data_IF_457325820816
#
_entry.id   IF_457325820816
#
_cell.length_a   1.000
_cell.length_b   1.000
_cell.length_c   1.000
_cell.angle_alpha   90.00
_cell.angle_beta   90.00
_cell.angle_gamma   90.00
#
_symmetry.space_group_name_H-M   'P 1'
#
loop_
_entity.id
_entity.type
_entity.pdbx_description
1 polymer ?
#
# COMPACT_ATOMS: atom_id res chain seq x y z
N UNK A 1 -65.80 -8.07 19.81
CA UNK A 1 -64.36 -8.32 19.85
C UNK A 1 -63.92 -7.08 18.92
N UNK A 2 -63.22 -6.24 19.56
CA UNK A 2 -62.69 -4.66 18.93
C UNK A 2 -61.32 -5.45 18.18
N UNK A 3 -61.71 -5.11 17.34
CA UNK A 3 -60.35 -5.49 16.39
C UNK A 3 -58.96 -4.46 16.86
N UNK A 4 -57.86 -5.23 17.07
CA UNK A 4 -57.20 -4.32 17.32
C UNK A 4 -56.04 -4.13 15.87
N UNK A 5 -56.21 -3.07 15.79
CA UNK A 5 -55.37 -2.62 14.56
C UNK A 5 -53.83 -3.46 14.77
N UNK A 6 -52.91 -3.98 13.67
CA UNK A 6 -51.29 -4.02 14.47
C UNK A 6 -50.63 -3.12 14.20
N UNK A 7 -49.80 -2.87 15.11
CA UNK A 7 -49.33 -2.05 15.20
C UNK A 7 -48.16 -1.13 14.33
N UNK A 8 -48.08 0.04 13.88
CA UNK A 8 -47.15 0.47 12.47
C UNK A 8 -46.13 -0.29 11.77
N UNK A 9 -45.57 -0.71 13.09
CA UNK A 9 -44.19 -1.79 12.77
C UNK A 9 -44.22 -2.81 12.40
N UNK A 10 -45.50 -3.86 12.81
CA UNK A 10 -45.87 -4.73 12.00
C UNK A 10 -46.63 -4.51 10.35
N UNK A 11 -46.45 -3.49 10.00
CA UNK A 11 -47.13 -3.59 8.31
C UNK A 11 -45.63 -3.74 7.33
N UNK A 12 -46.48 -4.05 6.15
CA UNK A 12 -45.62 -4.12 4.98
C UNK A 12 -45.06 -2.60 4.90
N UNK A 13 -46.28 -2.13 4.55
CA UNK A 13 -45.97 -0.70 3.57
C UNK A 13 -44.89 0.25 5.03
N UNK A 14 -45.21 0.13 6.26
CA UNK A 14 -43.51 0.38 7.14
C UNK A 14 -42.09 -0.01 6.77
N UNK A 15 -42.18 -1.09 6.68
CA UNK A 15 -41.05 -1.96 6.04
C UNK A 15 -40.32 -1.51 5.00
N UNK A 16 -41.16 -1.41 3.79
CA UNK A 16 -41.34 -1.35 2.55
C UNK A 16 -40.37 0.30 2.71
N UNK A 17 -40.83 1.10 3.38
CA UNK A 17 -40.98 2.66 3.39
C UNK A 17 -39.10 2.88 4.07
N UNK A 18 -39.25 2.00 5.24
CA UNK A 18 -37.80 2.08 6.22
C UNK A 18 -36.44 1.28 5.36
N UNK A 19 -37.49 0.24 4.63
CA UNK A 19 -35.92 -0.08 3.77
C UNK A 19 -35.45 0.82 2.52
N UNK A 20 -36.11 1.51 1.69
CA UNK A 20 -36.24 2.39 0.68
C UNK A 20 -34.96 3.88 1.50
N UNK A 21 -35.39 4.09 2.59
CA UNK A 21 -34.84 4.96 3.76
C UNK A 21 -33.77 5.01 4.05
N UNK A 22 -33.29 3.69 4.21
CA UNK A 22 -31.96 3.07 4.82
C UNK A 22 -31.10 2.97 3.86
N UNK A 23 -31.71 2.22 2.67
CA UNK A 23 -30.62 2.08 1.46
C UNK A 23 -30.80 2.92 0.97
N UNK A 24 -31.25 4.03 0.55
CA UNK A 24 -31.07 5.34 -0.36
C UNK A 24 -30.23 6.50 0.81
N UNK A 25 -30.25 6.27 2.14
CA UNK A 25 -29.94 6.94 2.98
C UNK A 25 -28.20 6.66 2.93
N UNK A 26 -28.37 5.42 3.04
CA UNK A 26 -26.85 4.66 3.13
C UNK A 26 -26.52 4.71 1.89
N UNK A 27 -26.81 4.76 0.75
CA UNK A 27 -26.20 5.18 -0.58
C UNK A 27 -25.84 6.46 -0.56
N UNK A 28 -26.38 7.59 -0.12
CA UNK A 28 -25.91 8.62 -0.09
C UNK A 28 -24.55 9.02 0.70
N UNK A 29 -24.72 8.31 1.74
CA UNK A 29 -23.37 8.48 2.60
C UNK A 29 -21.90 7.75 2.10
N UNK A 30 -22.06 6.61 1.72
CA UNK A 30 -21.44 6.29 1.19
C UNK A 30 -20.85 6.68 -0.30
N UNK A 31 -21.65 7.89 -1.06
CA UNK A 31 -20.81 8.76 -2.05
C UNK A 31 -20.47 9.73 -1.60
N UNK A 32 -20.85 10.32 -0.56
CA UNK A 32 -19.72 11.19 0.67
C UNK A 32 -18.65 10.77 0.90
N UNK A 33 -18.61 9.40 1.48
CA UNK A 33 -17.25 9.00 2.17
C UNK A 33 -16.63 8.36 1.14
N UNK A 34 -17.05 8.36 -0.33
CA UNK A 34 -16.14 7.86 -1.11
C UNK A 34 -15.53 9.51 -1.99
N UNK A 35 -16.12 10.33 -2.14
CA UNK A 35 -15.49 11.59 -2.12
C UNK A 35 -14.51 11.86 -1.28
N UNK A 36 -14.60 12.07 0.14
CA UNK A 36 -13.69 12.49 1.05
C UNK A 36 -12.15 11.53 0.92
N UNK A 37 -12.43 10.13 0.47
CA UNK A 37 -11.56 9.08 1.23
C UNK A 37 -10.76 9.08 -0.27
N UNK A 38 -11.16 10.02 -1.76
CA UNK A 38 -10.33 10.08 -2.59
C UNK A 38 -9.56 11.00 -2.66
N UNK A 39 -10.56 12.27 -1.87
CA UNK A 39 -9.16 13.24 -2.01
C UNK A 39 -7.88 12.98 -1.01
N UNK A 40 -7.97 11.83 0.13
CA UNK A 40 -7.22 11.88 1.03
C UNK A 40 -6.03 11.00 0.18
N UNK A 41 -6.53 10.06 -0.54
CA UNK A 41 -5.81 9.01 -0.98
C UNK A 41 -5.38 8.61 -2.58
N UNK A 42 -6.16 9.99 -3.27
CA UNK A 42 -5.39 10.27 -4.60
C UNK A 42 -3.55 10.27 -4.53
N UNK A 43 -3.02 10.50 -5.26
CA UNK A 43 -1.64 10.84 -5.78
C UNK A 43 -1.38 12.40 -5.36
N UNK A 44 -0.43 12.41 -4.46
CA UNK A 44 -0.45 14.23 -4.56
C UNK A 44 -1.62 14.79 -3.43
N UNK A 45 -2.61 13.93 -2.70
CA UNK A 45 -3.02 14.18 -1.73
C UNK A 45 -2.47 14.08 -0.61
N UNK A 46 -2.99 14.59 0.85
CA UNK A 46 -2.25 14.47 2.11
C UNK A 46 -1.72 13.29 2.76
N UNK A 47 -2.30 12.12 2.18
CA UNK A 47 -1.66 11.09 2.60
C UNK A 47 -0.91 10.24 1.39
N UNK A 48 -1.30 10.78 0.22
CA UNK A 48 -0.07 9.86 -0.67
C UNK A 48 0.60 11.21 -1.61
N UNK A 49 1.80 11.06 -1.19
CA UNK A 49 3.04 11.98 -2.33
C UNK A 49 2.47 11.88 -3.63
N UNK A 50 2.92 12.76 -4.48
CA UNK A 50 3.42 12.59 -6.12
C UNK A 50 4.24 11.94 -6.47
N UNK A 51 3.90 10.98 -7.58
CA UNK A 51 4.69 9.91 -8.15
C UNK A 51 6.33 10.05 -8.17
N UNK A 52 6.68 11.43 -7.95
CA UNK A 52 8.36 12.03 -8.31
C UNK A 52 8.48 11.91 -6.68
N UNK A 53 7.86 11.56 -5.67
CA UNK A 53 8.90 11.37 -4.59
C UNK A 53 9.64 9.94 -4.36
N UNK A 54 9.45 9.67 -5.33
CA UNK A 54 10.57 8.33 -5.94
C UNK A 54 11.89 8.82 -6.15
N UNK A 55 12.21 9.53 -6.40
CA UNK A 55 13.63 10.80 -6.47
C UNK A 55 13.38 11.25 -5.05
N UNK A 56 13.26 10.69 -4.02
CA UNK A 56 13.90 11.38 -2.64
C UNK A 56 14.12 10.39 -1.59
N UNK A 57 14.77 10.18 -0.94
CA UNK A 57 15.04 9.67 0.29
C UNK A 57 13.57 9.60 0.95
N UNK A 58 13.37 8.19 1.56
CA UNK A 58 12.32 7.81 1.80
C UNK A 58 12.37 6.96 3.52
N UNK A 59 12.12 6.94 4.53
CA UNK A 59 12.56 6.21 5.61
C UNK A 59 11.22 6.69 6.30
N UNK A 60 10.99 5.53 7.35
CA UNK A 60 9.79 5.59 8.40
C UNK A 60 10.07 5.99 9.93
N UNK A 61 9.54 6.68 10.75
CA UNK A 61 10.18 7.22 11.90
C UNK A 61 8.35 7.07 12.82
N UNK A 62 9.23 7.10 14.19
CA UNK A 62 7.84 6.91 15.05
C UNK A 62 7.98 8.51 15.26
N UNK A 63 6.93 9.08 15.31
CA UNK A 63 6.16 10.96 15.27
C UNK A 63 5.72 10.87 16.76
N UNK A 64 6.77 11.55 17.83
CA UNK A 64 6.22 11.69 19.14
C UNK A 64 4.95 12.47 19.55
N UNK A 65 4.47 13.14 18.42
CA UNK A 65 3.69 14.26 18.67
C UNK A 65 2.05 13.80 18.13
N UNK A 66 2.47 12.42 16.56
CA UNK A 66 1.02 12.02 16.56
C UNK A 66 0.79 10.29 17.45
N UNK A 67 2.15 10.26 17.85
CA UNK A 67 1.49 9.11 18.42
C UNK A 67 1.66 7.93 17.52
N UNK A 68 2.47 8.11 16.69
CA UNK A 68 2.13 6.65 15.71
C UNK A 68 3.34 7.00 14.42
N UNK A 69 3.54 5.73 13.38
CA UNK A 69 4.46 5.63 12.99
C UNK A 69 4.40 7.02 11.58
N UNK A 70 5.41 7.37 10.85
CA UNK A 70 4.95 8.38 9.80
C UNK A 70 6.33 7.64 8.69
N UNK A 71 5.81 8.01 7.52
CA UNK A 71 6.76 7.86 6.37
C UNK A 71 7.25 9.96 6.60
N UNK A 72 8.86 9.84 6.47
CA UNK A 72 10.00 10.92 6.09
C UNK A 72 10.56 11.18 5.00
N UNK A 73 10.00 12.32 4.41
CA UNK A 73 10.82 12.61 3.03
C UNK A 73 12.51 13.31 2.98
N UNK A 74 13.29 12.88 2.69
CA UNK A 74 14.48 13.62 2.89
C UNK A 74 15.11 14.46 1.74
N UNK A 75 16.28 14.34 1.14
CA UNK A 75 17.38 15.01 0.60
C UNK A 75 16.89 13.96 -0.93
N UNK A 76 17.58 14.54 -1.78
CA UNK A 76 17.12 13.81 -3.24
C UNK A 76 18.05 12.33 -3.33
N UNK A 77 17.44 11.37 -3.70
CA UNK A 77 18.18 10.19 -3.84
C UNK A 77 17.41 9.36 -5.11
N UNK A 78 17.75 10.18 -6.28
CA UNK A 78 17.09 9.46 -7.67
C UNK A 78 17.42 7.85 -7.63
N UNK A 79 16.15 7.24 -7.97
CA UNK A 79 15.84 5.72 -7.96
C UNK A 79 16.79 5.57 -9.24
N UNK A 80 17.48 4.26 -9.18
CA UNK A 80 18.21 4.04 -10.09
C UNK A 80 19.18 5.12 -10.60
N UNK A 81 19.43 6.17 -10.10
CA UNK A 81 20.95 7.28 -10.42
C UNK A 81 19.83 7.87 -11.27
N UNK A 82 18.66 7.54 -12.14
CA UNK A 82 17.84 8.57 -12.94
C UNK A 82 17.06 9.53 -12.16
N UNK A 83 16.97 10.90 -12.00
CA UNK A 83 15.99 11.97 -11.78
C UNK A 83 14.58 11.80 -12.41
N UNK A 84 13.81 11.32 -12.32
CA UNK A 84 12.22 11.59 -13.13
C UNK A 84 11.63 13.09 -13.04
N UNK A 85 11.42 13.05 -14.18
CA UNK A 85 9.76 13.95 -13.95
C UNK A 85 8.33 13.20 -12.99
N UNK A 86 7.32 14.16 -12.74
CA UNK A 86 6.54 13.39 -12.53
C UNK A 86 5.52 12.79 -12.81
N UNK A 87 5.74 13.30 -14.33
CA UNK A 87 4.83 12.10 -15.34
C UNK A 87 5.56 10.77 -16.18
N UNK A 88 7.49 10.65 -15.93
CA UNK A 88 8.17 9.32 -15.82
C UNK A 88 7.70 8.96 -14.87
N UNK A 89 7.68 9.70 -13.65
CA UNK A 89 7.42 9.05 -12.39
C UNK A 89 6.22 7.81 -12.29
N UNK A 90 5.14 8.56 -12.75
CA UNK A 90 3.87 7.94 -12.64
C UNK A 90 4.01 6.98 -13.34
N UNK A 91 4.54 7.40 -14.75
CA UNK A 91 4.42 5.82 -15.48
C UNK A 91 5.32 4.39 -15.53
N UNK A 92 6.67 4.75 -14.22
CA UNK A 92 7.39 3.96 -13.83
C UNK A 92 6.56 3.14 -12.84
N UNK A 93 6.00 3.81 -12.15
CA UNK A 93 5.04 3.71 -10.58
C UNK A 93 3.72 2.97 -11.21
N UNK A 94 3.33 2.98 -12.05
CA UNK A 94 2.20 2.47 -12.55
C UNK A 94 2.36 1.24 -13.17
N UNK A 95 3.54 1.40 -14.15
CA UNK A 95 3.88 -0.27 -14.58
C UNK A 95 4.46 -1.27 -13.71
N UNK A 96 4.89 -0.52 -12.46
CA UNK A 96 5.21 -1.61 -11.71
C UNK A 96 3.89 -1.86 -11.07
N UNK A 97 2.76 -1.13 -10.49
CA UNK A 97 1.57 -1.50 -9.94
C UNK A 97 0.76 -2.97 -10.49
N UNK A 98 0.55 -2.12 -12.09
CA UNK A 98 0.06 -3.61 -12.82
C UNK A 98 1.12 -4.55 -13.01
N UNK A 99 2.14 -4.82 -13.14
CA UNK A 99 3.30 -5.89 -12.84
C UNK A 99 3.42 -6.72 -11.33
N UNK A 100 2.64 -5.98 -10.40
CA UNK A 100 2.01 -6.30 -9.68
C UNK A 100 1.17 -7.36 -9.13
N UNK A 101 0.28 -6.66 -10.27
CA UNK A 101 -1.29 -7.16 -10.22
C UNK A 101 -1.36 -8.45 -10.90
N UNK A 102 -0.34 -8.14 -12.30
CA UNK A 102 -0.07 -9.32 -13.13
C UNK A 102 0.13 -10.26 -12.98
N UNK A 103 0.94 -10.39 -12.04
CA UNK A 103 1.77 -11.33 -11.60
C UNK A 103 1.17 -12.21 -9.95
N UNK A 104 0.00 -11.34 -9.42
CA UNK A 104 -0.60 -11.95 -8.65
C UNK A 104 -0.23 -11.51 -7.29
N UNK A 105 0.95 -11.01 -7.02
CA UNK A 105 1.74 -10.81 -5.39
C UNK A 105 0.78 -10.87 -4.56
N UNK A 106 -0.31 -10.31 -4.48
CA UNK A 106 -1.70 -10.28 -3.45
C UNK A 106 -1.82 -11.77 -2.96
N UNK A 107 -1.74 -13.10 -4.57
CA UNK A 107 -2.03 -13.76 -3.68
C UNK A 107 -1.71 -14.57 -2.42
N UNK A 108 0.16 -13.73 -2.44
CA UNK A 108 1.02 -14.52 -0.86
C UNK A 108 1.17 -13.19 -0.27
N UNK A 109 1.20 -12.17 -0.83
CA UNK A 109 1.60 -10.99 0.19
C UNK A 109 0.29 -10.28 0.28
N UNK A 110 0.36 -9.17 1.29
CA UNK A 110 -0.59 -7.90 1.92
C UNK A 110 0.25 -7.06 1.46
N UNK A 111 -0.82 -6.13 0.54
CA UNK A 111 -0.37 -4.96 0.81
C UNK A 111 -1.57 -3.83 1.16
N UNK A 112 -1.11 -2.60 1.77
CA UNK A 112 -1.66 -1.92 2.79
C UNK A 112 -2.56 -2.74 3.72
N UNK A 113 -2.22 -4.18 4.15
CA UNK A 113 -2.85 -5.23 4.85
C UNK A 113 -4.11 -5.69 4.09
N UNK A 114 -3.95 -5.48 2.92
CA UNK A 114 -5.01 -6.37 1.91
C UNK A 114 -4.21 -7.55 1.25
N UNK A 115 -4.79 -8.58 1.17
CA UNK A 115 -3.76 -9.98 0.62
C UNK A 115 -3.88 -11.11 1.25
N UNK A 116 -3.02 -11.90 0.84
CA UNK A 116 -2.61 -13.37 1.34
C UNK A 116 -1.53 -13.26 2.74
N UNK A 117 -1.25 -14.13 3.70
CA UNK A 117 -0.95 -13.63 5.20
C UNK A 117 0.51 -15.00 4.74
N UNK A 118 0.75 -16.08 3.24
CA UNK A 118 1.94 -16.47 3.10
C UNK A 118 3.21 -15.82 3.30
N UNK A 119 3.27 -14.71 2.67
CA UNK A 119 4.28 -14.19 2.73
C UNK A 119 4.24 -12.47 3.66
N UNK A 120 5.36 -11.91 4.28
CA UNK A 120 4.82 -10.61 4.96
C UNK A 120 4.59 -9.60 3.70
N UNK A 121 4.22 -8.91 4.54
CA UNK A 121 3.54 -7.37 4.35
C UNK A 121 4.60 -6.86 2.73
N UNK A 122 4.20 -5.82 1.54
CA UNK A 122 4.78 -5.07 1.29
C UNK A 122 4.82 -3.82 0.91
N UNK A 123 3.98 -2.90 1.99
CA UNK A 123 3.58 -1.85 2.40
C UNK A 123 5.04 -1.02 2.61
N UNK A 124 6.06 -1.11 3.28
CA UNK A 124 7.18 -1.17 3.94
C UNK A 124 8.19 -1.99 3.25
N UNK A 125 7.88 -2.34 2.17
CA UNK A 125 9.52 -3.77 1.56
C UNK A 125 9.90 -2.75 1.32
N UNK A 126 10.16 -1.56 0.86
CA UNK A 126 11.67 -1.11 0.31
C UNK A 126 12.33 -0.47 1.51
N UNK A 127 11.79 -0.63 2.77
CA UNK A 127 12.76 -0.04 4.12
C UNK A 127 12.84 -1.38 4.54
N UNK A 128 12.99 -2.30 4.27
CA UNK A 128 13.18 -3.70 5.11
C UNK A 128 14.74 -3.84 5.03
N UNK A 129 15.09 -3.62 6.52
CA UNK A 129 16.56 -3.88 7.02
C UNK A 129 17.27 -4.86 6.15
N UNK A 130 16.26 -6.32 5.56
CA UNK A 130 17.28 -7.57 4.92
C UNK A 130 17.71 -6.85 3.67
N UNK A 131 17.66 -5.81 3.16
CA UNK A 131 17.91 -5.11 2.22
C UNK A 131 19.60 -4.56 2.66
N UNK A 132 20.28 -4.44 3.78
CA UNK A 132 21.40 -4.51 3.93
C UNK A 132 22.22 -2.60 3.82
N UNK A 133 23.24 -2.55 2.77
CA UNK A 133 23.30 -0.88 2.93
C UNK A 133 22.14 -0.34 1.90
N UNK A 134 21.99 0.98 1.92
CA UNK A 134 20.63 1.97 1.06
C UNK A 134 21.63 1.54 -0.13
N UNK A 135 22.98 1.84 -0.64
CA UNK A 135 23.42 1.79 -1.84
C UNK A 135 23.28 0.73 -2.49
N UNK A 136 23.01 -0.31 -2.27
CA UNK A 136 22.99 -1.74 -2.60
C UNK A 136 21.75 -2.16 -2.83
N UNK A 137 20.65 -1.64 -1.94
CA UNK A 137 19.14 -2.30 -1.85
C UNK A 137 18.32 -2.39 -2.96
N UNK A 138 18.53 -1.18 -3.85
CA UNK A 138 18.03 -1.31 -5.76
C UNK A 138 18.44 -2.47 -6.26
N UNK A 139 19.66 -3.05 -6.46
CA UNK A 139 20.02 -3.95 -7.16
C UNK A 139 19.64 -5.30 -6.27
N UNK A 140 19.80 -5.58 -5.28
CA UNK A 140 19.35 -6.50 -4.71
C UNK A 140 17.81 -6.85 -4.99
N UNK A 141 17.35 -5.64 -5.12
CA UNK A 141 15.58 -5.82 -5.48
C UNK A 141 15.57 -6.69 -6.03
N UNK A 142 15.80 -5.71 -7.30
CA UNK A 142 16.01 -6.18 -9.01
C UNK A 142 16.21 -7.92 -8.70
N UNK A 143 17.62 -7.81 -8.31
CA UNK A 143 18.20 -9.56 -8.54
C UNK A 143 17.04 -10.31 -7.66
N UNK A 144 16.62 -10.08 -6.66
CA UNK A 144 15.38 -10.58 -5.60
C UNK A 144 14.18 -11.21 -7.04
N UNK A 145 14.04 -10.25 -7.76
CA UNK A 145 12.76 -10.34 -8.30
C UNK A 145 12.90 -11.48 -9.63
N UNK A 146 14.04 -10.86 -10.09
CA UNK A 146 14.59 -11.67 -11.55
C UNK A 146 15.18 -13.40 -11.39
N UNK A 147 15.38 -13.58 -10.15
CA UNK A 147 15.83 -14.82 -9.44
C UNK A 147 15.76 -14.98 -8.00
N UNK A 148 14.07 -15.51 -6.98
CA UNK A 148 14.10 -15.46 -6.09
C UNK A 148 14.02 -16.48 -5.54
N UNK A 149 14.69 -17.65 -6.37
CA UNK A 149 15.21 -18.84 -5.56
C UNK A 149 16.54 -18.82 -5.38
N UNK A 150 17.34 -18.27 -6.08
CA UNK A 150 18.56 -18.07 -5.74
C UNK A 150 19.09 -16.81 -4.88
N UNK A 151 18.33 -16.06 -4.93
CA UNK A 151 18.19 -14.94 -4.18
C UNK A 151 17.39 -14.61 -2.45
N UNK A 152 16.56 -16.03 -2.14
CA UNK A 152 15.75 -16.33 -1.27
C UNK A 152 15.47 -15.72 0.28
N UNK A 153 14.59 -14.99 -0.04
CA UNK A 153 14.75 -13.80 1.21
C UNK A 153 13.71 -14.40 2.66
N UNK A 154 13.85 -15.88 3.21
CA UNK A 154 13.34 -16.60 3.68
C UNK A 154 13.05 -15.97 5.39
N UNK A 155 13.73 -14.80 5.55
CA UNK A 155 13.32 -14.63 7.46
C UNK A 155 13.44 -15.85 8.46
N UNK A 156 13.57 -17.17 8.27
CA UNK A 156 13.64 -17.99 8.87
C UNK A 156 12.24 -18.54 8.89
N UNK A 157 11.51 -18.47 7.55
CA UNK A 157 10.25 -19.57 7.56
C UNK A 157 10.67 -20.81 6.07
N UNK A 158 11.60 -20.69 5.90
CA UNK A 158 12.08 -21.81 4.86
C UNK A 158 11.19 -20.91 3.61
N UNK A 159 9.87 -20.38 3.50
CA UNK A 159 9.24 -19.85 2.35
C UNK A 159 9.72 -19.32 1.80
N UNK A 160 9.76 -19.87 -0.02
CA UNK A 160 10.31 -18.89 -0.97
C UNK A 160 9.68 -18.42 -2.21
N UNK A 161 9.30 -17.11 -2.87
CA UNK A 161 9.03 -16.29 -3.46
C UNK A 161 9.15 -17.64 -5.07
N UNK A 162 8.23 -18.09 -5.66
CA UNK A 162 8.55 -18.68 -6.78
C UNK A 162 8.87 -17.76 -7.88
N UNK A 163 9.53 -18.18 -8.70
CA UNK A 163 10.00 -17.76 -10.14
C UNK A 163 8.34 -17.41 -10.85
N UNK A 164 8.72 -16.08 -11.05
CA UNK A 164 7.38 -15.71 -11.69
C UNK A 164 7.51 -15.08 -13.37
N UNK A 165 8.85 -14.86 -13.32
CA UNK A 165 9.15 -14.93 -15.01
C UNK A 165 8.53 -13.18 -15.00
N UNK A 166 9.56 -12.28 -14.01
CA UNK A 166 9.52 -10.82 -13.84
C UNK A 166 10.80 -10.47 -14.94
N UNK A 167 10.88 -9.62 -16.00
CA UNK A 167 11.75 -9.32 -16.51
C UNK A 167 12.44 -8.47 -16.11
N UNK A 168 13.60 -7.73 -16.56
CA UNK A 168 14.36 -6.60 -15.91
C UNK A 168 13.42 -5.32 -15.80
N UNK A 169 12.67 -5.09 -16.90
CA UNK A 169 12.12 -3.31 -16.98
C UNK A 169 10.99 -3.59 -15.63
N UNK A 170 10.09 -4.70 -15.86
CA UNK A 170 9.03 -4.97 -14.37
C UNK A 170 9.62 -5.05 -13.51
N UNK A 171 10.41 -5.50 -12.92
CA UNK A 171 11.46 -5.71 -11.93
C UNK A 171 11.79 -4.20 -11.12
N UNK A 172 12.50 -3.46 -12.45
CA UNK A 172 12.51 -1.97 -11.75
C UNK A 172 11.81 -1.15 -11.64
N UNK A 173 10.63 -1.31 -12.24
CA UNK A 173 9.16 -0.99 -12.27
C UNK A 173 8.50 -1.29 -11.23
N UNK A 174 8.70 -2.71 -10.35
CA UNK A 174 8.06 -2.80 -9.02
C UNK A 174 8.87 -2.10 -7.61
N UNK A 175 10.40 -1.99 -7.98
CA UNK A 175 10.51 -1.66 -7.13
C UNK A 175 10.37 0.04 -6.87
N UNK A 176 10.36 0.74 -8.31
CA UNK A 176 9.59 2.26 -8.36
C UNK A 176 8.22 1.81 -7.19
N UNK A 177 7.63 1.12 -7.55
CA UNK A 177 6.18 1.30 -6.86
C UNK A 177 5.76 0.58 -5.69
N UNK A 178 7.22 -0.21 -4.99
CA UNK A 178 7.50 -0.32 -3.74
C UNK A 178 8.05 0.42 -3.26
N UNK A 179 8.75 1.55 -3.47
CA UNK A 179 9.42 2.46 -2.47
C UNK A 179 8.13 3.97 -2.70
N UNK A 180 7.90 4.08 -3.75
CA UNK A 180 6.37 4.78 -3.67
C UNK A 180 5.85 4.74 -2.84
N UNK A 181 5.11 3.23 -2.61
CA UNK A 181 4.59 2.98 -1.48
C UNK A 181 4.97 2.90 -0.01
N UNK A 182 5.66 2.97 0.42
CA UNK A 182 6.86 2.75 1.18
C UNK A 182 6.67 4.63 1.82
N UNK A 183 6.26 5.33 1.26
CA UNK A 183 6.31 6.84 1.39
C UNK A 183 4.58 7.30 1.54
N UNK A 184 3.47 6.23 1.54
CA UNK A 184 1.82 6.60 2.16
C UNK A 184 1.90 6.75 3.68
N UNK A 185 1.21 7.61 4.05
CA UNK A 185 0.61 7.99 5.54
C UNK A 185 -0.20 6.69 5.49
N UNK A 186 0.11 5.81 6.20
CA UNK A 186 -0.92 4.82 6.29
C UNK A 186 -1.18 4.57 8.31
N UNK A 187 -1.57 6.17 8.52
CA UNK A 187 -1.69 6.00 9.49
C UNK A 187 -0.80 5.57 11.06
N UNK A 188 0.04 5.13 10.75
CA UNK A 188 0.97 4.40 11.49
C UNK A 188 1.01 2.67 11.39
N UNK A 189 0.35 2.29 10.31
CA UNK A 189 1.00 0.48 9.64
C UNK A 189 2.22 0.78 8.90
N UNK A 190 2.81 -0.47 8.86
CA UNK A 190 3.03 -1.19 9.83
C UNK A 190 2.96 -0.58 11.27
N UNK A 191 3.04 -1.16 12.48
CA UNK A 191 3.37 -0.68 13.62
C UNK A 191 4.85 -1.39 14.06
N UNK A 192 5.73 -0.49 15.27
CA UNK A 192 7.04 -1.23 15.53
C UNK A 192 7.61 -1.77 14.27
N UNK A 193 7.92 -1.00 13.07
CA UNK A 193 8.53 -1.20 11.82
C UNK A 193 10.19 -0.57 12.09
N UNK A 194 10.92 -1.21 12.19
CA UNK A 194 12.50 -0.65 11.67
C UNK A 194 12.78 -0.07 10.36
N UNK A 195 12.65 0.82 9.97
CA UNK A 195 13.03 0.81 8.79
C UNK A 195 14.30 0.76 8.38
N UNK A 196 14.91 0.60 7.22
CA UNK A 196 16.63 0.65 6.92
C UNK A 196 17.30 1.74 7.07
N UNK A 197 18.16 1.82 7.66
CA UNK A 197 19.01 2.97 8.53
C UNK A 197 18.54 3.75 9.78
N UNK A 198 17.42 3.29 10.35
CA UNK A 198 17.63 3.50 11.95
C UNK A 198 17.32 2.16 12.60
N UNK A 199 17.52 2.80 14.06
CA UNK A 199 17.68 2.35 14.97
C UNK A 199 16.24 1.82 16.02
N UNK A 200 16.07 0.94 16.50
CA UNK A 200 15.35 0.49 17.59
C UNK A 200 15.86 1.67 19.02
N UNK A 201 14.89 2.76 19.20
CA UNK A 201 14.76 3.31 20.14
C UNK A 201 13.98 3.19 21.19
#
# INVERSE_FOLDING_TARGET
>A
MTEQSPPRWASETFWKKTAIWVTGGSFVLLVILSFDSMKQISAGGPRVPAYSVINKDVSYRFDKAKQRYQPTIGNDAPLFGKTLSEEEAEKLVDHGKKTVQAKNCMNCHTLLGNGAYFAPDLTKAWLDQGWGAKESREQMMVNFLLDPEKNARTYGSNRKMPNLDITPPEAEAIVAFLKWMSSIDTNGFPHNFIALGEEDK
#
